data_IF_370294633166
#
_entry.id   IF_370294633166
#
_cell.length_a   1.000
_cell.length_b   1.000
_cell.length_c   1.000
_cell.angle_alpha   90.00
_cell.angle_beta   90.00
_cell.angle_gamma   90.00
#
_symmetry.space_group_name_H-M   'P 1'
#
loop_
_entity.id
_entity.type
_entity.pdbx_description
1 polymer ?
#
# COMPACT_ATOMS: atom_id res chain seq x y z
N UNK A 1 -4.87 24.44 10.78
CA UNK A 1 -4.25 23.59 10.12
C UNK A 1 -3.46 23.83 9.75
N UNK A 2 -2.10 22.96 10.53
CA UNK A 2 -0.81 22.92 10.70
C UNK A 2 0.13 22.66 9.43
N UNK A 3 1.08 23.38 9.27
CA UNK A 3 2.15 23.80 8.17
C UNK A 3 2.61 22.53 7.51
N UNK A 4 2.07 21.43 7.40
CA UNK A 4 2.08 20.23 6.59
C UNK A 4 1.43 20.18 5.64
N UNK A 5 1.65 20.40 4.44
CA UNK A 5 0.40 19.65 3.57
C UNK A 5 1.23 18.30 2.82
N UNK A 6 -0.08 17.97 2.25
CA UNK A 6 0.36 16.26 2.59
C UNK A 6 1.38 15.87 1.68
N UNK A 7 2.52 15.32 2.50
CA UNK A 7 3.93 14.74 2.01
C UNK A 7 4.94 15.49 2.08
N UNK A 8 4.33 17.09 2.33
CA UNK A 8 4.98 18.14 1.77
C UNK A 8 5.50 18.75 3.27
N UNK A 9 6.63 18.77 3.86
CA UNK A 9 7.12 19.77 4.78
C UNK A 9 8.20 20.96 4.78
N UNK A 10 7.72 22.72 5.40
CA UNK A 10 8.39 23.58 5.15
C UNK A 10 9.79 23.70 5.83
N UNK A 11 10.90 23.82 5.21
CA UNK A 11 12.13 23.75 5.55
C UNK A 11 13.14 25.27 5.84
N UNK A 12 12.49 25.86 5.49
CA UNK A 12 12.91 27.80 5.22
C UNK A 12 12.57 28.66 4.11
N UNK A 13 12.93 29.62 4.27
CA UNK A 13 11.64 30.48 3.16
C UNK A 13 11.47 30.30 2.07
N UNK A 14 10.77 30.21 1.54
CA UNK A 14 10.25 29.51 0.44
C UNK A 14 10.74 27.91 -0.09
N UNK A 15 11.25 27.45 0.83
CA UNK A 15 11.70 25.66 0.58
C UNK A 15 11.14 24.80 1.57
N UNK A 16 10.63 24.02 0.42
CA UNK A 16 10.12 22.75 0.97
C UNK A 16 10.36 21.24 0.52
N UNK A 17 10.27 20.22 1.72
CA UNK A 17 11.18 19.13 1.01
C UNK A 17 10.07 18.26 1.02
N UNK A 18 9.67 16.93 0.42
CA UNK A 18 9.12 15.65 0.08
C UNK A 18 9.14 14.91 1.61
N UNK A 19 8.24 15.09 2.35
CA UNK A 19 8.15 14.06 3.52
C UNK A 19 6.88 12.76 3.48
N UNK A 20 7.18 11.51 3.10
CA UNK A 20 6.16 10.78 2.58
C UNK A 20 5.96 9.88 3.94
N UNK A 21 4.89 8.69 4.06
CA UNK A 21 4.86 8.53 5.28
C UNK A 21 4.72 8.72 6.21
N UNK A 22 4.24 8.29 7.73
CA UNK A 22 4.01 8.69 8.83
C UNK A 22 4.75 8.16 10.24
N UNK A 23 5.49 8.77 11.11
CA UNK A 23 5.31 8.25 12.21
C UNK A 23 4.47 7.61 12.51
N UNK A 24 5.01 7.14 14.27
CA UNK A 24 3.82 6.39 15.11
C UNK A 24 2.93 6.80 15.31
N UNK A 25 3.28 8.31 16.04
CA UNK A 25 2.11 9.54 16.83
C UNK A 25 1.51 9.99 15.78
N UNK A 26 1.42 10.03 14.60
CA UNK A 26 0.75 10.17 13.29
C UNK A 26 -0.80 10.00 12.90
N UNK A 27 -0.17 8.38 13.41
CA UNK A 27 -1.72 7.72 13.40
C UNK A 27 -2.73 7.34 14.25
N UNK A 28 -3.57 7.96 14.45
CA UNK A 28 -5.18 8.03 15.19
C UNK A 28 -6.33 6.61 14.51
N UNK A 29 -6.67 6.02 15.52
CA UNK A 29 -7.49 4.64 15.29
C UNK A 29 -9.20 5.22 14.64
N UNK A 30 -9.60 4.73 13.92
CA UNK A 30 -10.42 5.30 12.72
C UNK A 30 -10.40 6.03 12.19
N UNK A 31 -8.82 7.02 11.91
CA UNK A 31 -8.44 7.66 10.58
C UNK A 31 -8.67 6.45 9.20
N UNK A 32 -9.09 7.13 7.98
CA UNK A 32 -9.10 6.92 6.97
C UNK A 32 -8.43 7.87 5.95
N UNK A 33 -7.30 6.74 5.45
CA UNK A 33 -6.27 7.61 4.58
C UNK A 33 -6.70 7.02 3.12
N UNK A 34 -7.15 8.02 2.47
CA UNK A 34 -7.46 7.61 0.80
C UNK A 34 -5.96 7.60 0.10
N UNK A 35 -5.51 7.01 -0.81
CA UNK A 35 -4.00 7.28 -1.51
C UNK A 35 -4.43 7.15 -3.15
N UNK A 36 -3.50 8.37 -3.71
CA UNK A 36 -3.45 9.07 -4.68
C UNK A 36 -2.06 8.49 -5.78
N UNK A 37 -1.78 8.21 -7.02
CA UNK A 37 -2.73 7.90 -7.42
C UNK A 37 -3.44 6.64 -7.82
N UNK A 38 -4.70 6.57 -8.40
CA UNK A 38 -5.16 5.43 -9.06
C UNK A 38 -4.35 5.06 -9.77
N UNK A 39 -4.42 3.54 -10.54
CA UNK A 39 -3.09 2.48 -11.41
C UNK A 39 -3.92 1.94 -12.07
N UNK A 40 -4.12 2.09 -13.19
CA UNK A 40 -4.33 0.96 -14.59
C UNK A 40 -3.98 -0.51 -14.27
N UNK A 41 -4.30 -1.83 -14.71
CA UNK A 41 -3.86 -2.56 -14.36
C UNK A 41 -3.52 -3.08 -15.82
N UNK A 42 -2.26 -3.30 -16.20
CA UNK A 42 -2.18 -3.43 -17.59
C UNK A 42 -1.60 -4.69 -18.16
N UNK A 43 -1.61 -5.29 -19.34
CA UNK A 43 -1.51 -7.07 -19.51
C UNK A 43 -0.26 -7.14 -19.08
N UNK A 44 0.91 -5.91 -19.02
CA UNK A 44 2.08 -6.39 -19.00
C UNK A 44 2.52 -6.53 -17.46
N UNK A 45 2.33 -5.59 -16.22
CA UNK A 45 1.96 -6.13 -15.33
C UNK A 45 1.73 -7.30 -14.67
N UNK A 46 0.63 -7.97 -15.62
CA UNK A 46 -0.14 -9.45 -15.10
C UNK A 46 0.96 -10.50 -15.70
N UNK A 47 1.05 -10.00 -16.90
CA UNK A 47 2.13 -11.22 -17.20
C UNK A 47 3.34 -11.29 -16.76
N UNK A 48 3.77 -10.34 -16.21
CA UNK A 48 5.21 -9.76 -16.01
C UNK A 48 5.39 -10.48 -14.31
N UNK A 49 4.53 -10.27 -13.83
CA UNK A 49 4.33 -10.70 -12.27
C UNK A 49 3.82 -12.29 -11.76
N UNK A 50 2.89 -12.67 -12.83
CA UNK A 50 2.96 -14.18 -13.04
C UNK A 50 4.13 -14.92 -13.66
N UNK A 51 4.79 -14.74 -14.02
CA UNK A 51 5.85 -15.58 -14.73
C UNK A 51 7.57 -14.81 -13.67
N UNK A 52 7.19 -14.07 -13.33
CA UNK A 52 8.30 -13.45 -12.27
C UNK A 52 7.96 -14.79 -11.05
N UNK A 53 6.86 -14.68 -10.32
CA UNK A 53 6.54 -15.54 -9.35
C UNK A 53 6.14 -17.04 -9.50
N UNK A 54 6.32 -17.23 -10.89
CA UNK A 54 5.93 -18.74 -10.96
C UNK A 54 4.75 -19.45 -11.16
N UNK A 55 3.98 -18.53 -11.33
CA UNK A 55 2.33 -18.70 -11.03
C UNK A 55 1.87 -19.67 -12.57
N UNK A 56 2.48 -20.77 -12.71
CA UNK A 56 1.78 -21.29 -14.41
C UNK A 56 0.47 -21.48 -14.44
N UNK A 57 -0.69 -20.99 -13.70
CA UNK A 57 -1.91 -20.92 -14.22
C UNK A 57 -2.35 -19.89 -15.52
N UNK A 58 -2.74 -21.21 -16.66
CA UNK A 58 -2.98 -20.44 -17.83
C UNK A 58 -4.25 -19.44 -17.74
N UNK A 59 -4.93 -19.87 -16.67
CA UNK A 59 -6.26 -18.58 -16.81
C UNK A 59 -5.61 -16.83 -16.86
N UNK A 60 -4.34 -16.66 -16.39
CA UNK A 60 -4.30 -15.27 -16.24
C UNK A 60 -2.90 -14.97 -17.40
N UNK A 61 -2.41 -15.69 -18.56
CA UNK A 61 -1.76 -15.49 -19.56
C UNK A 61 -2.02 -16.04 -21.01
N UNK A 62 -3.39 -17.07 -21.02
CA UNK A 62 -3.43 -18.13 -22.20
C UNK A 62 -4.96 -17.69 -22.37
N UNK A 63 -5.04 -16.80 -23.69
CA UNK A 63 -6.29 -16.39 -24.24
C UNK A 63 -7.58 -17.35 -24.51
N UNK A 64 -6.87 -17.90 -25.27
CA UNK A 64 -7.60 -19.75 -26.10
C UNK A 64 -8.72 -20.00 -24.52
N UNK A 65 -6.98 -20.31 -23.28
CA UNK A 65 -7.76 -21.06 -22.30
C UNK A 65 -9.07 -20.19 -21.42
N UNK A 66 -8.60 -18.94 -21.11
CA UNK A 66 -9.21 -18.40 -20.15
C UNK A 66 -10.70 -18.27 -21.33
N UNK A 67 -10.78 -17.93 -22.63
CA UNK A 67 -12.12 -17.61 -23.69
C UNK A 67 -13.20 -18.64 -23.50
N UNK A 68 -12.71 -20.09 -22.56
CA UNK A 68 -13.33 -21.01 -22.44
C UNK A 68 -13.55 -21.38 -21.04
N UNK A 69 -13.10 -20.01 -19.96
CA UNK A 69 -13.41 -20.44 -18.58
C UNK A 69 -14.81 -19.68 -18.41
N UNK A 70 -15.31 -19.59 -16.87
CA UNK A 70 -16.36 -18.61 -16.57
C UNK A 70 -16.06 -16.74 -17.27
N UNK A 71 -15.54 -16.60 -16.96
CA UNK A 71 -14.78 -15.32 -16.73
C UNK A 71 -14.68 -14.55 -18.29
N UNK A 72 -14.32 -15.37 -19.38
CA UNK A 72 -14.49 -15.06 -21.03
C UNK A 72 -12.88 -14.62 -21.49
N UNK A 73 -12.15 -14.28 -20.48
CA UNK A 73 -10.90 -13.19 -20.47
C UNK A 73 -9.83 -13.47 -19.11
N UNK A 74 -8.20 -13.21 -19.54
CA UNK A 74 -7.44 -13.90 -18.57
C UNK A 74 -7.73 -12.72 -17.34
N UNK A 75 -7.61 -13.52 -15.77
CA UNK A 75 -8.18 -12.88 -14.81
C UNK A 75 -6.42 -12.52 -14.47
N UNK A 76 -6.50 -11.24 -13.88
CA UNK A 76 -5.15 -10.67 -13.28
C UNK A 76 -5.03 -11.27 -11.93
N UNK A 77 -3.44 -12.10 -11.91
CA UNK A 77 -3.05 -12.79 -10.56
C UNK A 77 -3.06 -11.94 -9.30
N UNK A 78 -3.82 -12.47 -8.53
CA UNK A 78 -4.40 -11.90 -6.98
C UNK A 78 -3.47 -11.91 -6.45
N UNK A 79 -2.36 -12.29 -6.43
CA UNK A 79 -1.25 -11.71 -5.54
C UNK A 79 -0.34 -10.70 -6.18
N UNK A 80 -0.30 -9.94 -7.80
CA UNK A 80 -0.73 -8.69 -7.87
C UNK A 80 -1.07 -8.19 -7.47
N UNK A 81 -2.65 -7.85 -7.26
CA UNK A 81 -3.36 -7.19 -6.79
C UNK A 81 -3.30 -6.83 -5.46
N UNK A 82 -3.06 -8.00 -4.62
CA UNK A 82 -2.08 -7.51 -3.48
C UNK A 82 -1.17 -6.80 -3.20
N UNK A 83 -0.23 -7.42 -4.07
CA UNK A 83 0.66 -6.25 -3.71
C UNK A 83 0.53 -5.11 -4.26
N UNK A 84 -0.27 -4.67 -4.97
CA UNK A 84 -0.68 -3.62 -6.04
C UNK A 84 -1.13 -2.75 -5.02
N UNK A 85 -2.32 -2.96 -4.11
CA UNK A 85 -3.12 -2.68 -3.22
C UNK A 85 -1.95 -2.07 -2.27
N UNK A 86 -0.93 -3.07 -1.93
CA UNK A 86 -0.09 -2.77 -0.79
C UNK A 86 0.77 -1.99 -0.77
N UNK A 87 1.19 -1.64 -2.41
CA UNK A 87 2.26 -0.64 -2.48
C UNK A 87 1.96 1.16 -2.71
N UNK A 88 0.20 1.12 -3.15
CA UNK A 88 -0.51 2.55 -3.36
C UNK A 88 -0.42 2.75 -1.63
N UNK A 89 -0.63 2.13 -0.77
CA UNK A 89 -0.95 2.78 0.54
C UNK A 89 0.97 2.72 0.92
N UNK A 90 1.75 2.95 0.59
CA UNK A 90 2.74 3.24 1.45
C UNK A 90 3.57 4.68 1.58
N UNK A 91 2.84 5.47 0.50
CA UNK A 91 3.16 7.09 0.78
C UNK A 91 2.47 7.35 1.81
N UNK A 92 1.36 7.05 1.83
CA UNK A 92 0.06 7.51 2.88
C UNK A 92 0.33 6.96 4.29
N UNK A 93 1.16 5.71 4.75
CA UNK A 93 1.03 5.38 5.63
C UNK A 93 2.11 4.75 5.94
N UNK A 94 2.98 3.66 5.54
CA UNK A 94 4.28 2.75 5.99
C UNK A 94 5.78 3.18 4.67
N UNK A 95 5.86 4.62 4.06
CA UNK A 95 7.10 4.59 4.07
C UNK A 95 8.21 4.82 5.03
N UNK A 96 8.20 4.93 6.30
CA UNK A 96 8.97 5.25 7.46
C UNK A 96 8.70 4.14 8.26
N UNK A 97 7.97 3.15 7.43
CA UNK A 97 7.88 1.86 8.53
C UNK A 97 9.11 1.26 8.36
N UNK A 98 9.95 0.44 9.39
CA UNK A 98 11.25 0.20 9.68
C UNK A 98 10.86 -1.46 8.99
N UNK A 99 9.41 -2.21 9.53
CA UNK A 99 9.05 -3.64 8.69
C UNK A 99 7.74 -4.07 8.66
N UNK A 100 7.55 -4.55 7.61
CA UNK A 100 6.09 -5.12 7.61
C UNK A 100 6.47 -6.25 8.50
N UNK A 101 5.27 -6.73 9.13
CA UNK A 101 5.28 -8.00 10.37
C UNK A 101 4.05 -8.97 9.87
N UNK A 102 3.37 -8.51 9.15
CA UNK A 102 2.15 -9.97 8.31
C UNK A 102 0.93 -9.31 7.56
N UNK A 103 0.32 -9.92 6.90
CA UNK A 103 -0.65 -10.05 6.63
C UNK A 103 -1.93 -10.98 7.38
N UNK A 104 -3.32 -10.16 6.94
CA UNK A 104 -4.07 -11.23 7.82
C UNK A 104 -5.19 -10.84 6.96
N UNK A 105 -6.26 -11.70 7.16
CA UNK A 105 -7.77 -11.58 6.45
C UNK A 105 -8.08 -11.25 4.90
N UNK A 106 -6.76 -11.74 4.25
CA UNK A 106 -7.34 -11.96 2.98
C UNK A 106 -8.04 -12.08 1.98
N UNK A 107 -9.05 -11.41 1.66
CA UNK A 107 -10.30 -11.56 0.79
C UNK A 107 -9.92 -10.94 -0.42
N UNK A 108 -10.79 -11.85 -1.54
CA UNK A 108 -10.74 -11.33 -3.07
C UNK A 108 -11.81 -11.54 -3.35
N UNK A 109 -12.82 -9.95 -3.07
CA UNK A 109 -14.43 -10.29 -3.72
C UNK A 109 -14.51 -10.37 -4.89
N UNK A 110 -13.58 -10.20 -5.66
CA UNK A 110 -14.11 -9.49 -7.46
C UNK A 110 -12.81 -9.84 -7.82
N UNK A 111 -13.03 -10.49 -9.07
CA UNK A 111 -12.03 -10.31 -10.30
C UNK A 111 -11.54 -9.11 -10.55
N UNK A 112 -9.99 -8.74 -10.85
CA UNK A 112 -9.31 -7.93 -11.50
C UNK A 112 -9.06 -8.10 -13.06
N UNK A 113 -9.66 -7.50 -14.17
CA UNK A 113 -9.14 -7.44 -14.92
C UNK A 113 -7.84 -6.29 -15.39
N UNK A 114 -7.43 -6.59 -16.91
CA UNK A 114 -6.76 -5.59 -18.34
C UNK A 114 -7.89 -4.52 -18.26
N UNK A 115 -7.11 -3.46 -17.95
CA UNK A 115 -7.94 -2.23 -18.19
C UNK A 115 -8.30 -1.51 -16.64
N UNK A 116 -8.48 -2.63 -15.81
CA UNK A 116 -9.49 -1.69 -14.35
C UNK A 116 -8.47 -0.92 -13.70
N UNK A 117 -9.12 -0.06 -13.17
CA UNK A 117 -7.99 1.39 -12.27
C UNK A 117 -8.09 0.69 -10.90
N UNK A 118 -7.42 0.33 -10.11
CA UNK A 118 -7.12 0.62 -9.01
C UNK A 118 -7.05 1.48 -8.22
N UNK A 119 -7.69 1.84 -6.79
CA UNK A 119 -8.00 2.54 -5.67
C UNK A 119 -7.61 1.81 -4.73
N UNK A 120 -7.11 2.38 -3.60
CA UNK A 120 -6.97 2.53 -2.65
C UNK A 120 -6.98 3.28 -0.91
N UNK A 121 -7.59 2.59 -0.12
CA UNK A 121 -7.88 3.37 1.00
C UNK A 121 -7.91 2.69 2.00
N UNK A 122 -7.52 3.55 3.40
CA UNK A 122 -6.58 2.22 4.88
C UNK A 122 -7.44 2.98 6.09
N UNK A 123 -7.31 1.94 6.73
CA UNK A 123 -8.05 2.29 8.12
C UNK A 123 -7.29 2.27 9.02
N UNK A 124 -7.46 2.42 10.26
CA UNK A 124 -6.38 2.59 11.38
C UNK A 124 -7.17 1.51 12.30
N UNK A 125 -6.74 0.22 12.03
CA UNK A 125 -7.46 -0.97 13.20
C UNK A 125 -7.26 -0.74 14.89
N UNK A 126 -6.09 -0.25 15.18
CA UNK A 126 -5.12 -0.81 16.15
C UNK A 126 -3.58 0.09 16.39
N UNK A 127 -3.46 0.52 17.14
CA UNK A 127 -1.88 1.14 17.37
C UNK A 127 -1.58 1.14 18.97
N UNK A 128 -0.50 0.30 19.25
CA UNK A 128 0.35 0.11 19.85
C UNK A 128 1.98 0.57 20.22
N UNK A 129 2.41 0.80 21.46
CA UNK A 129 4.09 0.72 21.55
C UNK A 129 4.68 -0.20 21.52
N UNK A 130 6.15 -0.24 20.96
CA UNK A 130 6.42 -1.58 21.32
C UNK A 130 7.36 -1.75 22.75
N UNK A 131 6.86 -3.26 23.26
CA UNK A 131 7.40 -3.28 24.76
C UNK A 131 8.62 -3.46 24.42
N UNK A 132 9.64 -4.05 23.50
CA UNK A 132 10.47 -4.23 23.33
C UNK A 132 11.47 -3.26 22.36
N UNK A 133 10.96 -2.32 22.00
CA UNK A 133 11.87 -1.42 20.86
C UNK A 133 11.23 -0.08 21.22
N UNK A 134 11.90 0.96 22.30
CA UNK A 134 11.34 2.05 22.69
C UNK A 134 11.28 2.86 22.01
N UNK A 135 11.78 3.12 20.64
CA UNK A 135 11.92 4.26 19.47
C UNK A 135 10.59 3.58 18.75
N UNK A 136 9.67 2.53 19.26
CA UNK A 136 8.76 2.51 17.69
C UNK A 136 7.61 1.73 18.03
N UNK A 137 6.32 1.36 17.19
CA UNK A 137 5.57 1.12 17.54
C UNK A 137 4.74 0.42 16.72
N UNK A 138 3.65 -0.23 16.89
CA UNK A 138 3.06 -1.33 16.14
C UNK A 138 1.72 -0.79 15.72
N UNK A 139 1.57 -0.70 14.50
CA UNK A 139 -0.14 -0.01 13.45
C UNK A 139 -0.69 -1.46 12.73
N UNK A 140 -1.70 -1.50 13.26
CA UNK A 140 -2.52 -2.34 12.57
C UNK A 140 -3.82 -1.42 11.52
N UNK A 141 -3.95 -2.26 10.32
CA UNK A 141 -4.39 -1.28 9.53
C UNK A 141 -5.40 -1.92 8.62
N UNK A 142 -6.46 -2.03 7.84
CA UNK A 142 -7.14 -2.55 7.35
C UNK A 142 -6.80 -1.82 5.64
N UNK A 143 -6.77 -2.27 4.83
CA UNK A 143 -6.61 -1.66 3.28
C UNK A 143 -7.40 -2.56 2.25
N UNK A 144 -8.39 -1.05 1.98
CA UNK A 144 -9.28 -1.63 1.17
C UNK A 144 -9.02 -0.92 -0.37
N UNK A 145 -9.03 -2.17 -1.38
CA UNK A 145 -8.88 -1.78 -2.59
C UNK A 145 -10.27 -2.15 -3.66
N UNK A 146 -10.61 -1.23 -4.10
CA UNK A 146 -11.21 -0.87 -5.27
C UNK A 146 -11.28 -0.46 -6.81
N UNK A 147 -12.11 -0.83 -7.92
CA UNK A 147 -11.86 -0.33 -8.54
C UNK A 147 -12.49 1.20 -9.54
N UNK A 148 -12.35 1.27 -10.87
CA UNK A 148 -13.34 2.67 -11.12
C UNK A 148 -14.58 2.61 -11.22
N UNK A 149 -15.48 1.39 -10.75
CA UNK A 149 -16.86 1.62 -10.09
C UNK A 149 -17.26 1.30 -8.94
N UNK A 150 -16.22 1.63 -8.17
CA UNK A 150 -16.20 1.02 -6.44
C UNK A 150 -16.55 -0.56 -6.47
N UNK A 151 -15.90 -1.11 -6.82
CA UNK A 151 -16.38 -2.65 -6.79
C UNK A 151 -14.93 -3.26 -6.15
N UNK A 152 -15.65 -3.28 -4.39
CA UNK A 152 -14.34 -3.70 -3.46
C UNK A 152 -13.36 -5.49 -4.01
N UNK A 153 -12.09 -4.86 -4.42
CA UNK A 153 -11.36 -6.34 -5.51
C UNK A 153 -10.30 -7.17 -4.19
N UNK A 154 -10.48 -5.72 -3.53
CA UNK A 154 -9.40 -6.45 -2.12
C UNK A 154 -9.28 -5.84 -0.76
N UNK A 155 -9.79 -6.70 0.07
CA UNK A 155 -9.83 -6.69 1.69
C UNK A 155 -8.91 -7.25 2.46
N UNK A 156 -7.57 -6.46 3.33
CA UNK A 156 -6.86 -7.21 3.66
C UNK A 156 -6.57 -6.23 5.37
N UNK A 157 -6.24 -6.83 6.10
CA UNK A 157 -5.66 -6.38 7.20
C UNK A 157 -4.00 -6.67 7.18
N UNK A 158 -3.40 -5.70 7.50
CA UNK A 158 -1.57 -5.24 7.71
C UNK A 158 -1.46 -4.87 8.99
N UNK A 159 -0.12 -5.70 9.65
CA UNK A 159 0.86 -4.87 10.71
C UNK A 159 1.63 -4.70 10.53
N UNK A 160 2.37 -3.41 10.41
CA UNK A 160 3.57 -3.21 10.64
C UNK A 160 4.34 -2.41 11.56
N UNK A 161 5.77 -2.35 11.54
CA UNK A 161 6.33 -1.85 12.57
C UNK A 161 6.81 -0.46 12.55
N UNK A 162 6.56 0.91 12.99
CA UNK A 162 6.71 2.52 12.66
C UNK A 162 7.50 3.08 13.85
N UNK A 163 8.28 3.84 13.13
CA UNK A 163 9.78 4.47 14.38
C UNK A 163 8.54 5.52 14.66
N UNK A 164 8.54 5.78 15.84
CA UNK A 164 8.73 6.85 16.63
C UNK A 164 9.22 8.29 15.84
N UNK A 165 8.40 9.18 15.96
CA UNK A 165 9.08 11.18 15.47
C UNK A 165 10.61 10.70 15.99
N UNK A 166 11.73 11.33 15.14
CA UNK A 166 12.84 11.38 15.35
C UNK A 166 13.74 10.40 15.81
N UNK A 167 13.32 8.93 15.20
CA UNK A 167 14.16 7.65 14.98
C UNK A 167 14.02 7.39 13.74
N UNK A 168 13.42 7.47 12.77
CA UNK A 168 13.34 6.54 11.59
C UNK A 168 14.67 6.57 10.92
N UNK A 169 14.56 5.96 9.53
CA UNK A 169 15.76 5.99 9.40
C UNK A 169 15.80 7.22 8.04
N UNK A 170 14.92 7.58 7.74
CA UNK A 170 14.68 9.26 7.57
C UNK A 170 15.13 10.15 8.16
N UNK A 171 14.97 10.32 9.45
CA UNK A 171 15.47 11.67 9.88
C UNK A 171 16.94 11.05 9.76
N UNK A 172 17.69 10.12 10.09
CA UNK A 172 19.25 10.16 10.29
C UNK A 172 19.65 10.72 8.25
N UNK A 173 18.76 10.21 7.73
CA UNK A 173 19.58 10.59 6.20
C UNK A 173 19.56 12.10 6.31
N UNK A 174 18.30 12.49 6.43
CA UNK A 174 18.10 13.75 6.80
C UNK A 174 19.06 14.94 7.45
N UNK A 175 19.54 14.19 8.46
CA UNK A 175 20.57 15.01 9.62
C UNK A 175 22.00 14.77 9.10
N UNK A 176 22.30 13.94 8.03
CA UNK A 176 23.38 13.54 8.02
C UNK A 176 23.70 14.35 6.60
N UNK A 177 22.62 14.97 5.71
CA UNK A 177 22.44 15.18 4.40
C UNK A 177 22.76 17.01 4.87
N UNK A 178 22.07 17.69 5.85
CA UNK A 178 21.96 18.80 5.92
C UNK A 178 23.33 19.63 6.69
N UNK A 179 24.31 18.98 6.81
CA UNK A 179 25.33 18.90 7.54
C UNK A 179 26.49 18.98 6.55
#
# INVERSE_FOLDING_TARGET
MGENTYGIRKIGPQRYREDPGRYFEDFQVGDVYEHWPGRTVSEADNIWFTNLTMNTHPIHFDANYASKSEFGKYLVNSAFTLALVTGMCVSGTSQKAIANLGWEEIKIPAPVFVGDTLYSETEVLDKRESKSRPTQGIVKVRHIGKNQDNVVVMDMVRSFLVAKRGHSVVDKIIEETSN
#
